data_IF_624135672638
#
_entry.id   IF_624135672638
#
_cell.length_a   1.000
_cell.length_b   1.000
_cell.length_c   1.000
_cell.angle_alpha   90.00
_cell.angle_beta   90.00
_cell.angle_gamma   90.00
#
_symmetry.space_group_name_H-M   'P 1'
#
loop_
_entity.id
_entity.type
_entity.pdbx_description
1 polymer ?
#
# COMPACT_ATOMS: atom_id res chain seq x y z
N UNK A 1 15.39 40.59 28.51
CA UNK A 1 14.47 40.28 28.17
C UNK A 1 14.14 39.05 29.00
N UNK A 2 13.34 38.60 29.61
CA UNK A 2 12.77 36.73 30.11
C UNK A 2 12.64 36.00 28.89
N UNK A 3 13.56 35.03 28.71
CA UNK A 3 13.11 33.96 27.39
C UNK A 3 11.78 33.02 28.13
N UNK A 4 10.75 33.71 27.76
CA UNK A 4 9.62 32.67 28.16
C UNK A 4 9.75 31.62 28.14
N UNK A 5 10.13 30.51 28.53
CA UNK A 5 10.50 29.01 28.34
C UNK A 5 9.26 27.93 27.72
N UNK A 6 9.00 27.94 27.25
CA UNK A 6 7.96 27.48 26.36
C UNK A 6 7.86 26.19 26.73
N UNK A 7 6.98 25.33 27.36
CA UNK A 7 7.27 23.79 27.35
C UNK A 7 6.89 23.42 26.32
N UNK A 8 8.23 22.51 26.05
CA UNK A 8 7.72 21.89 24.77
C UNK A 8 6.78 20.40 24.85
N UNK A 9 5.69 20.00 24.17
CA UNK A 9 4.88 18.95 24.49
C UNK A 9 5.90 17.75 24.05
N UNK A 10 5.63 16.61 24.07
CA UNK A 10 6.51 14.83 24.20
C UNK A 10 6.17 15.41 22.70
N UNK A 11 5.24 15.21 21.97
CA UNK A 11 5.07 15.34 20.70
C UNK A 11 5.95 16.06 19.76
N UNK A 12 6.04 17.21 20.50
CA UNK A 12 7.51 18.42 19.27
C UNK A 12 8.55 17.67 19.92
N UNK A 13 9.04 17.29 20.70
CA UNK A 13 10.16 16.74 21.51
C UNK A 13 10.48 15.68 20.30
N UNK A 14 9.65 14.78 20.26
CA UNK A 14 9.33 13.17 19.22
C UNK A 14 9.48 14.10 18.51
N UNK A 15 8.77 14.89 17.49
CA UNK A 15 8.95 15.59 15.61
C UNK A 15 10.60 15.77 15.70
N UNK A 16 10.68 16.78 16.56
CA UNK A 16 12.01 17.62 16.63
C UNK A 16 12.99 16.96 16.79
N UNK A 17 13.55 15.70 17.46
CA UNK A 17 14.35 14.56 17.58
C UNK A 17 14.12 14.12 15.89
N UNK A 18 13.28 13.59 15.59
CA UNK A 18 12.92 12.89 14.37
C UNK A 18 13.72 14.04 13.28
N UNK A 19 13.09 15.01 12.81
CA UNK A 19 13.78 15.95 12.32
C UNK A 19 14.92 16.14 12.48
N UNK A 20 16.17 16.01 13.30
CA UNK A 20 17.65 16.29 13.77
C UNK A 20 18.03 15.28 13.24
N UNK A 21 17.06 13.40 13.79
CA UNK A 21 18.05 12.63 12.85
C UNK A 21 18.07 12.18 11.27
N UNK A 22 16.80 12.78 10.40
CA UNK A 22 16.43 13.19 9.27
C UNK A 22 17.78 13.80 8.18
N UNK A 23 18.33 14.85 9.08
CA UNK A 23 18.74 15.69 8.68
C UNK A 23 20.45 15.19 8.83
N UNK A 24 20.39 14.30 9.82
CA UNK A 24 21.93 13.86 10.33
C UNK A 24 22.40 12.45 9.33
N UNK A 25 21.06 11.90 8.66
CA UNK A 25 21.40 10.56 7.97
C UNK A 25 20.91 10.51 7.10
N UNK A 26 19.70 11.11 6.45
CA UNK A 26 18.58 11.35 5.76
C UNK A 26 17.97 10.28 5.38
N UNK A 27 17.42 10.48 4.44
CA UNK A 27 15.89 9.36 3.83
C UNK A 27 16.82 7.98 3.87
N UNK A 28 17.79 7.29 3.48
CA UNK A 28 18.22 6.49 3.01
C UNK A 28 18.63 5.01 4.60
N UNK A 29 18.63 6.30 5.95
CA UNK A 29 18.37 5.46 6.83
C UNK A 29 17.35 5.22 7.48
N UNK A 30 16.38 6.04 7.04
CA UNK A 30 15.02 5.55 7.49
C UNK A 30 14.24 4.15 6.68
N UNK A 31 14.69 4.55 5.11
CA UNK A 31 14.59 2.96 4.20
C UNK A 31 15.16 1.69 5.11
N UNK A 32 16.61 2.22 5.30
CA UNK A 32 17.44 0.65 6.14
C UNK A 32 16.55 0.26 7.06
N UNK A 33 16.43 1.24 8.03
CA UNK A 33 15.46 0.50 9.67
C UNK A 33 14.04 0.20 8.90
N UNK A 34 13.59 1.05 8.54
CA UNK A 34 11.99 0.29 7.96
C UNK A 34 12.12 -0.73 7.43
N UNK A 35 12.98 -1.16 6.52
CA UNK A 35 13.81 -2.47 6.11
C UNK A 35 13.65 -3.41 6.63
N UNK A 36 14.54 -3.18 7.85
CA UNK A 36 14.94 -3.99 8.97
C UNK A 36 13.82 -4.48 9.74
N UNK A 37 13.07 -3.61 10.06
CA UNK A 37 12.21 -3.75 10.92
C UNK A 37 10.94 -4.82 10.34
N UNK A 38 10.76 -4.40 9.07
CA UNK A 38 9.48 -5.50 8.01
C UNK A 38 10.12 -6.71 7.67
N UNK A 39 11.43 -6.98 7.83
CA UNK A 39 12.17 -8.07 7.73
C UNK A 39 11.76 -9.17 8.60
N UNK A 40 12.50 -8.23 10.18
CA UNK A 40 11.84 -9.03 11.20
C UNK A 40 10.17 -9.14 11.67
N UNK A 41 9.49 -8.46 11.46
CA UNK A 41 7.81 -8.93 11.56
C UNK A 41 7.60 -10.18 10.03
N UNK A 42 8.22 -10.15 9.35
CA UNK A 42 7.85 -11.03 7.98
C UNK A 42 8.47 -12.38 8.69
N UNK A 43 9.63 -12.93 9.27
CA UNK A 43 10.30 -13.76 9.45
C UNK A 43 9.13 -13.95 10.40
N UNK A 44 9.02 -13.12 11.92
CA UNK A 44 8.36 -13.65 12.80
C UNK A 44 6.56 -14.20 12.29
N UNK A 45 5.97 -13.01 11.17
CA UNK A 45 4.73 -13.34 11.30
C UNK A 45 4.35 -13.72 10.35
N UNK A 46 5.05 -14.07 9.04
CA UNK A 46 4.61 -14.80 7.93
C UNK A 46 3.82 -14.38 7.31
N UNK A 47 3.41 -15.15 5.89
CA UNK A 47 2.59 -14.40 4.70
C UNK A 47 0.75 -14.19 5.12
N UNK A 48 0.29 -15.07 6.51
CA UNK A 48 -1.11 -15.21 6.91
C UNK A 48 -1.01 -13.81 7.31
N UNK A 49 -0.02 -13.49 8.17
CA UNK A 49 -0.37 -11.77 8.88
C UNK A 49 -0.93 -10.90 7.69
N UNK A 50 0.45 -11.14 6.91
CA UNK A 50 0.37 -9.93 5.56
C UNK A 50 -1.64 -9.63 4.78
N UNK A 51 -1.67 -11.18 4.60
CA UNK A 51 -3.18 -11.31 3.89
C UNK A 51 -4.00 -11.06 5.27
N UNK A 52 -3.93 -11.39 6.05
CA UNK A 52 -5.19 -10.63 6.63
C UNK A 52 -4.85 -8.85 7.17
N UNK A 53 -4.11 -8.33 7.25
CA UNK A 53 -3.61 -6.65 7.09
C UNK A 53 -4.44 -6.28 5.79
N UNK A 54 -3.97 -7.14 4.86
CA UNK A 54 -4.16 -6.33 3.49
C UNK A 54 -5.82 -6.78 3.91
N UNK A 55 -5.97 -7.69 3.87
CA UNK A 55 -8.25 -7.87 4.11
C UNK A 55 -8.67 -6.34 4.89
N UNK A 56 -7.86 -6.67 6.44
CA UNK A 56 -8.62 -5.50 6.63
C UNK A 56 -8.42 -3.86 6.65
N UNK A 57 -7.56 -3.76 6.01
CA UNK A 57 -7.11 -2.56 5.40
C UNK A 57 -8.60 -1.95 3.85
N UNK A 58 -8.39 -3.53 2.68
CA UNK A 58 -9.56 -3.72 1.84
C UNK A 58 -10.96 -3.01 2.59
N UNK A 59 -11.08 -4.40 3.58
CA UNK A 59 -12.68 -4.01 4.04
C UNK A 59 -12.65 -2.51 4.79
N UNK A 60 -11.94 -1.68 5.41
CA UNK A 60 -11.99 -0.54 5.65
C UNK A 60 -11.93 0.39 4.62
N UNK A 61 -11.18 0.27 3.55
CA UNK A 61 -11.54 1.47 2.60
C UNK A 61 -12.91 0.91 1.91
N UNK A 62 -13.62 -0.18 1.88
CA UNK A 62 -14.52 -0.49 1.09
C UNK A 62 -15.47 0.31 2.21
N UNK A 63 -15.68 -0.05 3.32
CA UNK A 63 -16.82 0.82 4.07
C UNK A 63 -16.65 2.12 4.42
N UNK A 64 -15.60 2.70 4.04
CA UNK A 64 -15.68 4.13 3.91
C UNK A 64 -15.64 4.96 3.09
N UNK A 65 -15.53 4.02 1.22
CA UNK A 65 -15.56 4.54 0.36
C UNK A 65 -16.62 3.78 -1.15
N UNK A 66 -17.45 2.57 -0.40
CA UNK A 66 -18.30 2.28 -1.22
C UNK A 66 -18.07 1.77 -2.67
N UNK A 67 -18.69 1.23 -3.03
CA UNK A 67 -18.47 0.50 -4.56
C UNK A 67 -17.83 1.73 -5.67
N UNK A 68 -18.33 2.88 -5.89
CA UNK A 68 -17.90 4.07 -6.49
C UNK A 68 -16.87 4.49 -6.87
N UNK A 69 -15.90 4.38 -5.53
CA UNK A 69 -14.77 4.08 -5.22
C UNK A 69 -13.41 3.26 -5.91
N UNK A 70 -14.16 1.89 -6.09
CA UNK A 70 -13.32 0.60 -6.97
C UNK A 70 -13.81 1.08 -8.16
N UNK A 71 -15.29 2.02 -8.96
CA UNK A 71 -15.39 1.80 -9.99
C UNK A 71 -14.30 3.21 -10.58
N UNK A 72 -14.46 3.95 -9.80
CA UNK A 72 -13.68 5.39 -10.25
C UNK A 72 -11.72 4.77 -9.96
N UNK A 73 -11.31 4.16 -8.99
CA UNK A 73 -9.92 3.67 -9.19
C UNK A 73 -9.28 2.34 -10.49
N UNK A 74 -10.79 1.79 -10.67
CA UNK A 74 -10.65 1.04 -11.57
C UNK A 74 -10.84 1.61 -13.40
N UNK A 75 -11.64 2.23 -13.33
CA UNK A 75 -11.67 3.04 -14.47
C UNK A 75 -10.13 3.92 -14.71
N UNK A 76 -9.85 4.55 -13.76
CA UNK A 76 -8.26 5.35 -13.47
C UNK A 76 -6.93 4.28 -13.65
N UNK A 77 -6.94 3.51 -13.40
CA UNK A 77 -6.03 2.21 -13.76
C UNK A 77 -5.96 1.97 -14.88
N UNK A 78 -7.19 1.87 -15.78
CA UNK A 78 -7.56 1.42 -16.63
C UNK A 78 -6.82 2.04 -18.17
N UNK A 79 -7.61 3.57 -17.77
CA UNK A 79 -7.18 4.21 -18.88
C UNK A 79 -5.77 4.76 -19.00
N UNK A 80 -5.15 4.56 -17.64
CA UNK A 80 -3.12 4.91 -17.45
C UNK A 80 -3.04 3.21 -18.44
N UNK A 81 -3.34 2.32 -18.25
CA UNK A 81 -2.64 1.12 -18.96
C UNK A 81 -2.89 1.09 -20.56
N UNK A 82 -4.14 1.64 -20.65
CA UNK A 82 -4.61 2.22 -22.40
C UNK A 82 -3.32 3.13 -22.60
N UNK A 83 -3.09 4.00 -22.23
CA UNK A 83 -2.89 5.01 -22.22
C UNK A 83 -1.40 4.49 -22.38
N UNK A 84 -0.96 4.17 -22.09
CA UNK A 84 0.67 3.50 -21.85
C UNK A 84 1.19 2.45 -22.82
N UNK A 85 -0.04 1.23 -22.88
CA UNK A 85 0.28 0.17 -23.86
C UNK A 85 -0.85 -0.14 -25.10
N UNK A 86 -1.56 0.76 -25.18
CA UNK A 86 -2.63 0.84 -26.45
C UNK A 86 -3.70 -0.72 -26.17
N UNK A 87 -4.83 -0.10 -27.17
CA UNK A 87 -6.03 -1.16 -26.94
C UNK A 87 -5.21 -2.70 -27.49
N UNK A 88 -4.34 -3.52 -28.51
CA UNK A 88 -3.79 -4.43 -28.48
C UNK A 88 -3.55 -5.24 -27.23
N UNK A 89 -2.94 -4.46 -25.99
CA UNK A 89 -2.16 -4.55 -24.82
C UNK A 89 -3.90 -5.18 -24.08
N UNK A 90 -4.96 -4.71 -24.06
CA UNK A 90 -6.02 -5.14 -23.27
C UNK A 90 -6.95 -6.09 -24.10
N UNK A 91 -6.87 -6.12 -25.30
CA UNK A 91 -7.10 -7.64 -25.99
C UNK A 91 -6.37 -8.69 -25.69
N UNK A 92 -4.80 -8.61 -25.12
CA UNK A 92 -4.12 -9.79 -24.49
C UNK A 92 -4.37 -10.41 -22.64
N UNK A 93 -4.66 -9.00 -22.39
CA UNK A 93 -4.86 -9.61 -20.71
C UNK A 93 -6.59 -9.83 -20.40
N UNK A 94 -7.37 -8.91 -21.63
CA UNK A 94 -9.11 -9.64 -21.15
C UNK A 94 -9.10 -11.11 -22.07
N UNK A 95 -8.45 -11.37 -22.87
CA UNK A 95 -7.99 -13.52 -23.40
C UNK A 95 -7.99 -13.37 -22.34
N UNK A 96 -6.46 -13.59 -21.74
CA UNK A 96 -5.83 -14.33 -20.57
C UNK A 96 -6.54 -14.23 -19.33
N UNK A 97 -7.48 -13.31 -19.32
CA UNK A 97 -8.15 -13.34 -17.92
C UNK A 97 -9.74 -14.24 -18.33
N UNK A 98 -10.11 -14.25 -19.51
CA UNK A 98 -11.52 -14.69 -19.77
C UNK A 98 -10.92 -16.48 -19.69
N UNK A 99 -9.93 -16.87 -20.34
CA UNK A 99 -8.95 -18.29 -20.32
C UNK A 99 -8.90 -19.11 -19.03
N UNK A 100 -8.22 -17.96 -17.69
CA UNK A 100 -8.30 -18.62 -16.73
C UNK A 100 -9.38 -18.30 -16.21
N UNK A 101 -10.62 -17.72 -16.36
CA UNK A 101 -12.34 -17.69 -15.64
C UNK A 101 -12.50 -19.44 -15.89
N UNK A 102 -12.55 -19.64 -17.33
CA UNK A 102 -12.67 -20.92 -18.39
C UNK A 102 -12.36 -22.34 -17.79
N UNK A 103 -10.79 -22.29 -17.45
CA UNK A 103 -9.84 -23.20 -16.54
C UNK A 103 -10.17 -23.42 -15.40
N UNK A 104 -10.96 -22.02 -14.16
CA UNK A 104 -11.14 -22.38 -12.97
C UNK A 104 -12.77 -23.24 -13.04
N UNK A 105 -13.46 -22.71 -14.09
CA UNK A 105 -14.56 -23.40 -14.02
C UNK A 105 -14.97 -24.86 -14.36
N UNK A 106 -14.07 -25.36 -15.31
CA UNK A 106 -13.60 -26.57 -15.50
C UNK A 106 -13.27 -27.82 -14.65
N UNK A 107 -12.20 -27.14 -14.09
CA UNK A 107 -11.82 -27.69 -12.59
C UNK A 107 -12.81 -27.65 -11.39
N UNK A 108 -13.67 -27.15 -11.07
CA UNK A 108 -14.60 -26.81 -9.90
C UNK A 108 -15.71 -28.29 -9.89
N UNK A 109 -15.36 -29.03 -8.84
CA UNK A 109 -16.11 -30.28 -9.22
C UNK A 109 -17.50 -30.15 -9.21
N UNK A 110 -18.54 -30.67 -9.45
CA UNK A 110 -20.14 -30.39 -9.80
C UNK A 110 -21.15 -30.34 -8.23
#
# INVERSE_FOLDING_TARGET
>A
MAEERREMTVREAGKRGGEIVKQKYGSAFYAAIGRKGGEVVAEERGREFYAQIGKRGGETVKRKHGLEFYAEIGRRGGETVKMRHGPDYYAQIGRKGGESARRLRTKAPA
#
